data_IF_808347655409
#
_entry.id   IF_808347655409
#
_cell.length_a   1.000
_cell.length_b   1.000
_cell.length_c   1.000
_cell.angle_alpha   90.00
_cell.angle_beta   90.00
_cell.angle_gamma   90.00
#
_symmetry.space_group_name_H-M   'P 1'
#
loop_
_entity.id
_entity.type
_entity.pdbx_description
1 polymer ?
#
# COMPACT_ATOMS: atom_id res chain seq x y z
N UNK A 1 0.71 30.41 -10.61
CA UNK A 1 -0.19 29.23 -9.84
C UNK A 1 -1.04 27.99 -11.27
N UNK A 2 -0.44 27.15 -10.62
CA UNK A 2 -0.90 26.22 -11.41
C UNK A 2 -2.42 25.60 -11.65
N UNK A 3 -3.22 26.52 -12.46
CA UNK A 3 -4.78 26.02 -12.32
C UNK A 3 -4.64 24.55 -12.83
N UNK A 4 -3.65 24.43 -13.83
CA UNK A 4 -4.28 23.10 -14.67
C UNK A 4 -4.19 22.11 -13.61
N UNK A 5 -2.98 21.66 -12.77
CA UNK A 5 -2.98 20.56 -11.44
C UNK A 5 -4.35 20.47 -10.52
N UNK A 6 -4.51 21.50 -10.45
CA UNK A 6 -5.96 22.20 -9.64
C UNK A 6 -6.70 21.29 -10.13
N UNK A 7 -6.98 22.00 -11.07
CA UNK A 7 -8.32 20.97 -12.29
C UNK A 7 -8.26 19.91 -12.58
N UNK A 8 -7.02 19.25 -12.76
CA UNK A 8 -6.72 17.66 -13.35
C UNK A 8 -7.11 16.92 -12.25
N UNK A 9 -6.09 17.55 -10.91
CA UNK A 9 -7.05 16.54 -9.34
C UNK A 9 -8.21 16.61 -9.28
N UNK A 10 -8.75 18.09 -9.43
CA UNK A 10 -10.31 17.42 -9.32
C UNK A 10 -11.28 16.86 -10.23
N UNK A 11 -10.68 16.93 -11.50
CA UNK A 11 -11.44 16.04 -12.76
C UNK A 11 -11.12 14.10 -12.17
N UNK A 12 -9.82 14.26 -11.93
CA UNK A 12 -9.54 12.63 -11.49
C UNK A 12 -10.69 12.01 -10.47
N UNK A 13 -10.74 12.99 -9.37
CA UNK A 13 -11.26 12.85 -7.94
C UNK A 13 -13.16 12.73 -8.33
N UNK A 14 -13.46 13.26 -9.22
CA UNK A 14 -14.67 13.82 -9.43
C UNK A 14 -15.27 12.55 -10.05
N UNK A 15 -14.36 11.78 -11.56
CA UNK A 15 -14.64 10.55 -12.04
C UNK A 15 -14.56 9.76 -10.61
N UNK A 16 -13.73 9.73 -10.17
CA UNK A 16 -13.22 8.33 -8.83
C UNK A 16 -14.42 8.58 -8.03
N UNK A 17 -14.90 9.38 -7.57
CA UNK A 17 -16.11 9.25 -6.74
C UNK A 17 -17.20 9.13 -7.23
N UNK A 18 -17.75 9.20 -8.77
CA UNK A 18 -18.95 8.93 -9.22
C UNK A 18 -18.55 7.47 -8.93
N UNK A 19 -17.49 7.03 -9.82
CA UNK A 19 -17.65 5.44 -9.48
C UNK A 19 -17.55 4.90 -8.09
N UNK A 20 -17.28 5.69 -7.09
CA UNK A 20 -17.20 5.10 -5.48
C UNK A 20 -18.57 5.01 -4.97
N UNK A 21 -19.82 5.83 -5.74
CA UNK A 21 -21.01 5.71 -5.12
C UNK A 21 -22.12 4.43 -6.13
N UNK A 22 -21.41 3.79 -6.66
CA UNK A 22 -22.06 2.88 -7.68
C UNK A 22 -21.79 1.64 -7.25
N UNK A 23 -20.62 0.87 -6.08
CA UNK A 23 -20.33 0.26 -5.83
C UNK A 23 -19.72 -0.31 -4.72
N UNK A 24 -18.97 -2.00 -4.43
CA UNK A 24 -17.57 -1.91 -3.01
C UNK A 24 -16.61 -1.45 -4.40
N UNK A 25 -15.55 -1.18 -3.43
CA UNK A 25 -14.38 -0.37 -3.94
C UNK A 25 -13.28 -1.31 -4.13
N UNK A 26 -13.60 -2.25 -2.99
CA UNK A 26 -12.32 -3.30 -2.77
C UNK A 26 -11.66 -3.95 -3.79
N UNK A 27 -10.22 -4.22 -3.87
CA UNK A 27 -9.99 -4.87 -5.37
C UNK A 27 -10.12 -4.36 -6.55
N UNK A 28 -10.57 -3.15 -6.52
CA UNK A 28 -11.04 -2.18 -7.72
C UNK A 28 -9.57 -1.40 -8.26
N UNK A 29 -9.14 -2.01 -9.46
CA UNK A 29 -7.76 -0.99 -10.10
C UNK A 29 -8.41 -0.38 -10.87
N UNK A 30 -7.90 0.79 -11.13
CA UNK A 30 -8.30 2.03 -12.47
C UNK A 30 -7.26 2.66 -13.05
N UNK A 31 -7.05 2.38 -14.06
CA UNK A 31 -6.20 3.34 -15.03
C UNK A 31 -7.02 4.97 -15.46
N UNK A 32 -6.67 5.77 -14.94
CA UNK A 32 -7.46 7.07 -14.78
C UNK A 32 -5.76 7.50 -15.60
N UNK A 33 -5.95 8.29 -17.46
CA UNK A 33 -5.54 8.96 -17.89
C UNK A 33 -5.35 10.44 -17.92
N UNK A 34 -4.42 11.30 -17.50
CA UNK A 34 -4.13 11.79 -17.26
C UNK A 34 -4.12 13.13 -18.38
N UNK A 35 -5.49 13.95 -18.16
CA UNK A 35 -5.65 14.95 -19.29
C UNK A 35 -4.71 16.07 -19.89
N UNK A 36 -3.75 15.94 -19.69
CA UNK A 36 -2.90 16.91 -20.32
C UNK A 36 -1.53 16.03 -20.53
N UNK A 37 -1.57 15.76 -22.14
CA UNK A 37 0.34 15.39 -22.96
C UNK A 37 1.41 16.07 -22.20
N UNK A 38 0.92 17.11 -21.73
CA UNK A 38 2.52 18.00 -20.93
C UNK A 38 2.96 18.03 -20.02
N UNK A 39 2.52 16.92 -19.28
CA UNK A 39 3.08 17.40 -17.73
C UNK A 39 4.50 16.42 -17.68
N UNK A 40 5.25 17.38 -17.13
CA UNK A 40 6.63 16.91 -16.16
C UNK A 40 6.55 15.46 -15.34
N UNK A 41 7.33 15.07 -14.85
CA UNK A 41 7.46 13.86 -13.60
C UNK A 41 7.12 14.57 -12.68
N UNK A 42 7.57 16.23 -12.29
CA UNK A 42 7.32 16.58 -10.97
C UNK A 42 5.78 17.03 -10.88
N UNK A 43 4.86 16.98 -12.09
CA UNK A 43 3.83 17.22 -11.63
C UNK A 43 2.71 16.45 -11.85
N UNK A 44 2.75 15.60 -12.51
CA UNK A 44 2.43 14.09 -12.57
C UNK A 44 2.55 13.61 -11.27
N UNK A 45 3.76 13.63 -10.44
CA UNK A 45 4.12 13.37 -9.30
C UNK A 45 2.75 14.19 -8.40
N UNK A 46 3.14 15.33 -8.58
CA UNK A 46 2.22 16.46 -7.44
C UNK A 46 0.54 16.62 -7.51
N UNK A 47 0.20 15.58 -8.88
CA UNK A 47 -1.33 15.18 -8.79
C UNK A 47 -1.60 13.89 -8.35
N UNK A 48 -0.34 13.06 -8.52
CA UNK A 48 -0.40 11.92 -8.01
C UNK A 48 -0.39 12.08 -6.20
N UNK A 49 0.06 12.87 -5.53
CA UNK A 49 -0.02 13.33 -4.22
C UNK A 49 -1.02 13.84 -3.91
N UNK A 50 -1.33 14.77 -4.44
CA UNK A 50 -2.70 15.74 -4.13
C UNK A 50 -3.89 14.37 -4.16
N UNK A 51 -4.08 13.64 -5.14
CA UNK A 51 -5.26 12.78 -5.79
C UNK A 51 -5.39 11.79 -4.83
N UNK A 52 -3.87 11.47 -4.29
CA UNK A 52 -4.06 10.13 -3.03
C UNK A 52 -4.39 11.03 -1.39
N UNK A 53 -4.11 12.31 -1.16
CA UNK A 53 -4.69 12.75 -0.15
C UNK A 53 -6.22 13.19 0.09
N UNK A 54 -6.66 13.82 -1.55
CA UNK A 54 -8.26 13.94 -1.46
C UNK A 54 -8.96 13.02 -1.59
N UNK A 55 -8.44 11.17 -2.00
CA UNK A 55 -9.02 10.28 -1.97
C UNK A 55 -8.97 9.49 -0.19
N UNK A 56 -7.57 9.99 0.30
CA UNK A 56 -7.46 9.45 1.76
C UNK A 56 -9.06 9.95 2.64
N UNK A 57 -9.43 11.11 2.18
CA UNK A 57 -10.79 12.23 2.85
C UNK A 57 -12.36 11.38 2.75
N UNK A 58 -11.94 10.40 1.65
CA UNK A 58 -13.35 9.94 1.47
C UNK A 58 -13.07 8.47 1.07
N UNK A 59 -12.28 7.97 1.39
CA UNK A 59 -11.78 6.04 1.42
C UNK A 59 -12.20 5.43 2.45
N UNK A 60 -14.00 5.51 2.65
CA UNK A 60 -14.24 4.55 4.00
C UNK A 60 -13.94 3.03 3.92
N UNK A 61 -13.19 3.03 4.52
CA UNK A 61 -12.66 1.81 5.41
C UNK A 61 -11.66 0.98 4.26
N UNK A 62 -11.03 1.48 3.48
CA UNK A 62 -10.13 1.36 2.58
C UNK A 62 -8.86 2.18 2.78
N UNK A 63 -7.35 1.68 1.66
CA UNK A 63 -6.33 2.68 1.79
C UNK A 63 -6.43 2.87 0.33
N UNK A 64 -6.67 3.94 -0.27
CA UNK A 64 -6.24 4.23 -1.30
C UNK A 64 -4.75 4.27 -1.91
N UNK A 65 -4.27 3.74 -2.57
CA UNK A 65 -2.98 3.91 -3.34
C UNK A 65 -2.75 4.11 -4.67
N UNK A 66 -2.18 5.67 -5.13
CA UNK A 66 -2.10 6.32 -5.76
C UNK A 66 -0.52 5.55 -6.79
N UNK A 67 -0.32 5.23 -7.85
CA UNK A 67 0.39 5.08 -8.19
C UNK A 67 0.45 5.70 -9.81
N UNK A 68 2.06 6.16 -10.58
CA UNK A 68 2.12 6.17 -11.24
C UNK A 68 2.24 5.08 -12.94
N UNK A 69 1.47 4.93 -14.15
CA UNK A 69 1.21 3.91 -14.39
C UNK A 69 2.96 4.04 -15.64
N UNK A 70 3.20 3.09 -16.31
CA UNK A 70 4.47 3.04 -17.17
C UNK A 70 4.38 4.40 -17.89
N UNK A 71 5.46 4.87 -17.92
CA UNK A 71 6.05 6.05 -18.76
C UNK A 71 5.34 6.20 -20.33
N UNK A 72 4.47 7.00 -20.78
CA UNK A 72 3.67 7.00 -21.95
C UNK A 72 5.10 6.81 -23.36
N UNK A 73 4.66 6.19 -24.32
CA UNK A 73 5.47 6.19 -25.17
C UNK A 73 4.73 7.44 -25.95
N UNK A 74 5.78 8.29 -26.90
CA UNK A 74 5.68 9.38 -27.39
C UNK A 74 4.51 10.07 -27.81
N UNK A 75 3.22 10.22 -26.90
CA UNK A 75 2.31 10.95 -27.89
C UNK A 75 1.11 10.13 -27.06
N UNK A 76 0.99 9.60 -25.90
CA UNK A 76 0.12 9.10 -25.02
C UNK A 76 0.22 10.18 -23.64
N UNK A 77 -0.52 10.87 -23.06
CA UNK A 77 -0.61 11.08 -21.73
C UNK A 77 -0.47 10.18 -20.27
N UNK A 78 0.45 10.00 -19.55
CA UNK A 78 0.69 9.37 -19.02
C UNK A 78 -0.60 8.65 -17.94
N UNK A 79 -0.45 7.57 -17.39
CA UNK A 79 -1.74 7.05 -16.63
C UNK A 79 -1.76 7.13 -14.81
N UNK A 80 -2.84 7.28 -14.23
CA UNK A 80 -2.54 7.26 -12.89
C UNK A 80 -3.26 5.55 -12.36
N UNK A 81 -2.66 4.90 -11.59
CA UNK A 81 -3.51 3.81 -10.98
C UNK A 81 -3.96 4.04 -9.84
N UNK A 82 -5.22 3.94 -9.64
CA UNK A 82 -5.75 3.82 -8.00
C UNK A 82 -6.05 2.61 -7.93
N UNK A 83 -5.65 1.95 -6.69
CA UNK A 83 -5.87 1.00 -5.92
C UNK A 83 -6.62 1.13 -4.52
N UNK A 84 -7.95 0.58 -4.41
CA UNK A 84 -8.30 0.40 -2.94
C UNK A 84 -8.09 -0.57 -2.05
N UNK A 85 -7.28 -0.59 -1.28
CA UNK A 85 -7.16 -1.84 -0.59
C UNK A 85 -7.16 -1.94 0.70
N UNK A 86 -7.78 -3.18 1.37
CA UNK A 86 -8.10 -3.48 2.66
C UNK A 86 -6.95 -2.99 3.53
N UNK A 87 -7.77 -2.89 4.89
CA UNK A 87 -6.88 -2.13 5.85
C UNK A 87 -6.36 -3.10 6.14
N UNK A 88 -5.02 -3.27 7.02
CA UNK A 88 -4.33 -4.56 8.33
C UNK A 88 -5.18 -3.91 9.45
N UNK A 89 -5.61 -5.08 10.00
CA UNK A 89 -6.42 -4.94 11.23
C UNK A 89 -5.60 -5.65 12.01
N UNK A 90 -5.09 -5.44 13.15
CA UNK A 90 -4.92 -6.09 14.58
C UNK A 90 -5.70 -7.07 15.33
N UNK A 91 -5.36 -8.40 15.46
CA UNK A 91 -6.29 -9.30 16.29
C UNK A 91 -5.35 -10.34 17.14
N UNK A 92 -6.14 -10.55 18.12
CA UNK A 92 -5.23 -11.40 19.32
C UNK A 92 -6.21 -12.77 18.69
N UNK A 93 -5.34 -13.63 18.46
CA UNK A 93 -5.86 -14.61 18.74
C UNK A 93 -5.24 -16.20 19.46
N UNK A 94 -5.61 -17.17 20.00
CA UNK A 94 -5.17 -18.19 20.70
C UNK A 94 -3.85 -18.69 20.38
N UNK A 95 -3.12 -18.10 19.07
CA UNK A 95 -1.61 -18.36 18.88
C UNK A 95 -0.96 -17.07 19.13
N UNK A 96 -1.57 -16.03 19.46
CA UNK A 96 -1.02 -14.82 20.22
C UNK A 96 -1.73 -13.66 19.16
N UNK A 97 -0.99 -12.11 18.81
CA UNK A 97 -1.37 -10.76 18.40
C UNK A 97 -0.72 -10.99 16.86
N UNK A 98 -1.55 -10.87 15.63
CA UNK A 98 -1.97 -11.09 14.23
C UNK A 98 -2.06 -10.00 13.72
N UNK A 99 -1.27 -9.41 12.51
CA UNK A 99 -1.43 -7.82 11.42
C UNK A 99 -1.78 -8.79 10.55
N UNK A 100 -3.34 -8.55 10.25
CA UNK A 100 -3.86 -9.54 8.71
C UNK A 100 -4.60 -8.52 7.99
N UNK A 101 -5.06 -8.99 6.70
CA UNK A 101 -6.22 -8.45 5.71
C UNK A 101 -7.32 -9.59 5.52
N UNK A 102 -8.62 -9.71 5.30
CA UNK A 102 -9.21 -10.45 5.07
C UNK A 102 -8.95 -10.79 3.48
N UNK A 103 -8.82 -12.14 3.17
CA UNK A 103 -8.15 -12.43 1.93
C UNK A 103 -7.11 -13.26 1.75
N UNK A 104 -7.00 -13.97 0.21
CA UNK A 104 -5.96 -14.80 0.61
C UNK A 104 -4.29 -14.79 -0.55
N UNK A 105 -4.53 -13.83 -0.63
CA UNK A 105 -3.02 -12.72 -1.22
C UNK A 105 -3.00 -11.81 -0.79
N UNK A 106 -2.25 -11.75 0.85
CA UNK A 106 -1.49 -10.61 1.28
C UNK A 106 -0.72 -11.34 2.36
N UNK A 107 0.32 -10.60 2.43
CA UNK A 107 1.09 -10.68 4.19
C UNK A 107 0.06 -10.74 5.04
N UNK A 108 0.66 -11.49 6.32
CA UNK A 108 0.33 -11.90 7.57
C UNK A 108 1.56 -11.68 8.33
N UNK A 109 1.19 -10.79 9.44
CA UNK A 109 2.74 -10.83 10.41
C UNK A 109 1.85 -11.21 11.82
N UNK A 110 3.08 -11.96 12.30
CA UNK A 110 2.80 -12.22 14.01
C UNK A 110 3.59 -11.07 14.75
N UNK A 111 3.25 -10.56 16.01
CA UNK A 111 3.94 -9.56 16.35
C UNK A 111 3.94 -10.01 17.87
N UNK A 112 4.42 -9.15 18.56
CA UNK A 112 5.13 -9.65 20.22
C UNK A 112 3.71 -9.39 20.98
N UNK A 113 3.29 -8.22 20.72
CA UNK A 113 1.63 -7.81 21.62
C UNK A 113 0.81 -7.01 20.59
N UNK A 114 0.13 -6.54 21.61
CA UNK A 114 -1.36 -5.48 21.31
C UNK A 114 -0.73 -4.35 20.62
N UNK A 115 0.02 -3.91 21.41
CA UNK A 115 1.01 -2.20 21.11
C UNK A 115 1.24 -2.29 19.61
N UNK A 116 2.61 -3.76 19.34
CA UNK A 116 2.92 -3.91 18.05
C UNK A 116 2.30 -4.18 17.15
N UNK A 117 0.90 -4.61 17.22
CA UNK A 117 -0.10 -4.96 16.08
C UNK A 117 -0.73 -3.94 15.49
N UNK A 118 -1.31 -3.12 16.64
CA UNK A 118 -2.06 -1.57 16.31
C UNK A 118 -1.09 -0.68 15.83
N UNK A 119 0.61 -0.65 16.05
CA UNK A 119 1.54 0.02 15.26
C UNK A 119 1.56 -0.15 14.05
N UNK A 120 1.85 -1.26 13.72
CA UNK A 120 2.35 -1.97 12.43
C UNK A 120 1.21 -1.97 11.69
N UNK A 121 -0.14 -1.88 12.29
CA UNK A 121 -1.54 -1.94 11.35
C UNK A 121 -1.71 -0.32 10.59
N UNK A 122 -1.52 0.57 11.49
CA UNK A 122 -1.19 1.47 11.56
C UNK A 122 -0.29 2.40 10.69
N UNK A 123 0.85 1.50 10.73
CA UNK A 123 1.90 2.07 9.79
C UNK A 123 1.85 1.51 8.26
N UNK A 124 1.24 0.44 7.81
CA UNK A 124 0.89 -0.31 6.65
C UNK A 124 -0.41 0.32 5.95
N UNK A 125 -0.96 0.97 6.92
CA UNK A 125 -2.51 1.34 6.25
C UNK A 125 -2.33 2.97 6.00
N UNK A 126 -0.40 3.62 6.01
CA UNK A 126 -0.87 4.78 5.23
C UNK A 126 0.14 4.50 3.85
N UNK A 127 -1.19 5.38 3.18
CA UNK A 127 -0.47 4.93 1.90
C UNK A 127 0.65 4.43 0.95
N UNK A 128 1.78 5.50 1.37
CA UNK A 128 3.36 5.32 1.12
C UNK A 128 3.49 3.81 1.69
N UNK A 129 3.46 3.71 2.93
CA UNK A 129 4.17 2.20 3.37
C UNK A 129 2.87 1.10 2.77
N UNK A 130 1.79 1.33 2.36
CA UNK A 130 0.82 0.38 2.09
C UNK A 130 1.24 -0.02 0.00
N UNK A 131 1.68 1.15 -0.15
CA UNK A 131 2.86 0.81 -1.74
C UNK A 131 4.04 0.21 -1.88
N UNK A 132 4.57 0.35 -1.09
CA UNK A 132 6.24 0.06 -0.48
C UNK A 132 5.40 -1.70 -0.44
N UNK A 133 4.81 -2.34 0.41
CA UNK A 133 4.08 -3.10 1.14
C UNK A 133 3.77 -4.16 -0.16
N UNK A 134 2.43 -3.48 -1.33
CA UNK A 134 2.60 -3.80 -1.85
C UNK A 134 3.30 -4.16 -3.25
N UNK A 135 3.47 -3.48 -3.36
CA UNK A 135 5.52 -3.63 -4.27
C UNK A 135 5.84 -5.03 -3.70
N UNK A 136 5.97 -5.24 -2.69
CA UNK A 136 6.66 -6.72 -1.58
C UNK A 136 5.85 -7.63 -2.37
N UNK A 137 4.49 -7.85 -3.21
CA UNK A 137 4.15 -9.55 -3.35
C UNK A 137 4.82 -10.40 -4.30
N UNK A 138 4.55 -11.64 -3.84
CA UNK A 138 4.82 -12.18 -4.30
C UNK A 138 5.00 -13.27 -5.58
N UNK A 139 4.19 -12.78 -6.71
CA UNK A 139 4.16 -13.20 -7.91
C UNK A 139 5.50 -12.20 -8.83
N UNK A 140 6.31 -11.07 -7.80
CA UNK A 140 7.07 -10.51 -8.65
C UNK A 140 8.53 -11.04 -8.18
N UNK A 141 8.71 -11.97 -7.74
CA UNK A 141 9.63 -12.90 -7.53
C UNK A 141 11.33 -12.15 -6.48
N UNK A 142 11.07 -10.93 -5.85
CA UNK A 142 12.15 -10.36 -4.69
C UNK A 142 11.80 -10.05 -3.49
N UNK A 143 11.11 -10.70 -2.84
CA UNK A 143 10.38 -10.04 -1.60
C UNK A 143 10.80 -10.41 0.31
N UNK A 144 11.29 -11.39 0.19
CA UNK A 144 11.47 -12.17 1.67
C UNK A 144 12.54 -11.42 2.50
N UNK A 145 13.43 -11.18 1.72
CA UNK A 145 14.80 -10.42 2.19
C UNK A 145 14.50 -8.84 2.28
N UNK A 146 13.97 -8.43 1.18
CA UNK A 146 13.87 -6.81 1.20
C UNK A 146 12.56 -6.60 2.43
N UNK A 147 11.88 -7.36 2.61
CA UNK A 147 10.43 -6.98 3.53
C UNK A 147 11.53 -7.28 4.93
N UNK A 148 12.16 -8.24 5.02
CA UNK A 148 12.96 -8.91 6.34
C UNK A 148 13.92 -7.58 7.32
N UNK A 149 14.43 -6.34 5.81
CA UNK A 149 15.41 -5.38 6.12
C UNK A 149 14.36 -4.35 6.81
N UNK A 150 13.19 -4.50 5.85
CA UNK A 150 12.34 -3.50 6.31
C UNK A 150 11.64 -3.21 7.35
N UNK A 151 11.03 -4.50 7.87
CA UNK A 151 10.47 -5.13 9.33
C UNK A 151 11.29 -4.66 10.35
N UNK A 152 13.51 -4.90 10.18
CA UNK A 152 13.80 -4.75 11.49
C UNK A 152 14.40 -3.36 11.18
N UNK A 153 14.24 -2.30 9.86
CA UNK A 153 14.26 -1.37 10.69
C UNK A 153 13.03 -0.52 11.37
N UNK A 154 11.95 -0.85 11.07
CA UNK A 154 10.40 -0.35 11.80
C UNK A 154 10.69 -1.04 13.40
N UNK A 155 11.61 -2.21 14.14
CA UNK A 155 11.62 -2.41 15.31
C UNK A 155 12.50 -1.76 15.28
N UNK A 156 13.29 -0.80 15.25
CA UNK A 156 13.98 0.51 15.69
C UNK A 156 12.68 1.60 16.40
N UNK A 157 11.48 1.59 15.42
CA UNK A 157 10.57 2.64 15.94
C UNK A 157 9.72 1.41 17.01
N UNK A 158 10.21 0.29 17.52
CA UNK A 158 9.15 -0.19 18.96
C UNK A 158 7.88 -0.85 18.08
N UNK A 159 8.05 -1.42 17.09
CA UNK A 159 7.23 -2.58 16.54
C UNK A 159 7.87 -3.86 16.59
N UNK A 160 7.45 -4.30 17.03
CA UNK A 160 8.31 -6.23 17.59
C UNK A 160 7.82 -7.12 16.58
N UNK A 161 8.21 -7.59 14.91
CA UNK A 161 7.18 -8.26 14.27
C UNK A 161 8.44 -9.38 14.84
N UNK A 162 7.60 -10.72 14.99
CA UNK A 162 8.07 -12.00 15.39
C UNK A 162 8.11 -13.08 13.68
N UNK A 163 7.10 -12.81 13.14
CA UNK A 163 7.15 -14.13 11.53
C UNK A 163 6.58 -13.29 11.05
N UNK A 164 6.13 -13.71 9.87
CA UNK A 164 5.65 -12.79 8.72
C UNK A 164 5.61 -13.94 7.40
N UNK A 165 4.73 -13.91 6.92
CA UNK A 165 4.27 -14.67 5.26
C UNK A 165 3.35 -14.18 4.75
N UNK A 166 3.72 -14.84 3.23
CA UNK A 166 2.38 -15.02 2.39
C UNK A 166 0.99 -15.77 2.40
N UNK A 167 -0.01 -15.75 2.59
CA UNK A 167 -1.16 -16.08 2.55
C UNK A 167 -1.36 -17.58 1.64
N UNK A 168 -1.35 -17.00 0.47
CA UNK A 168 -1.12 -18.03 -0.69
C UNK A 168 0.04 -18.93 -0.68
N UNK A 169 1.31 -18.51 0.04
CA UNK A 169 2.32 -19.55 0.34
C UNK A 169 2.17 -20.40 0.97
N UNK A 170 1.54 -19.81 2.25
CA UNK A 170 1.22 -20.67 3.56
C UNK A 170 2.50 -20.79 4.30
N UNK A 171 3.67 -20.05 4.10
CA UNK A 171 5.01 -20.17 4.87
C UNK A 171 5.11 -18.64 5.83
N UNK A 172 5.81 -19.48 6.55
CA UNK A 172 6.29 -18.92 7.82
C UNK A 172 7.82 -18.14 7.97
N UNK A 173 8.26 -16.92 7.83
CA UNK A 173 9.88 -17.00 8.01
C UNK A 173 9.26 -15.67 9.10
N UNK A 174 10.69 -16.08 9.95
CA UNK A 174 11.01 -15.53 11.16
C UNK A 174 11.40 -14.05 10.73
N UNK A 175 11.19 -13.18 10.97
CA UNK A 175 11.62 -11.76 11.09
C UNK A 175 12.58 -10.99 11.56
N UNK A 176 13.24 -11.78 12.38
CA UNK A 176 14.98 -11.26 12.53
C UNK A 176 15.40 -13.32 12.68
N UNK A 177 16.38 -13.25 12.07
CA UNK A 177 17.38 -14.06 11.57
C UNK A 177 17.89 -14.46 13.03
N UNK A 178 17.79 -16.25 12.76
CA UNK A 178 18.34 -16.85 13.59
C UNK A 178 20.01 -16.81 13.56
N UNK A 179 20.46 -15.42 14.99
CA UNK A 179 21.88 -15.58 15.31
C UNK A 179 22.22 -16.99 15.11
N UNK A 180 22.83 -17.73 14.48
CA UNK A 180 23.29 -19.66 14.42
C UNK A 180 24.37 -19.04 15.79
N UNK A 181 24.16 -18.99 16.42
CA UNK A 181 25.17 -19.50 17.48
C UNK A 181 26.54 -19.38 16.86
N UNK A 182 27.16 -18.52 16.79
CA UNK A 182 29.13 -18.46 16.56
C UNK A 182 29.68 -18.75 17.95
N UNK A 183 29.09 -19.82 18.31
CA UNK A 183 30.09 -20.53 19.90
C UNK A 183 31.08 -21.32 18.95
#
# INVERSE_FOLDING_TARGET
>A
MNHGIADEVHTLFDALTAMLEGGELEGVTKGLPLCSISLTAEQTEEIRVRLQDKLLAVARGAVPVVSVGREADAGQAGDLHVHFLKRYQAEETALGWFVDVEGESCWYFKVANERSGHRLAELFNQPENRRKLDAHRSEVGVEVASLTLWLNHIRDSHVDVLQFGYKSTGQLHPAVPEMQDLC
#
